data_IF_026330960507
#
_entry.id   IF_026330960507
#
_cell.length_a   1.000
_cell.length_b   1.000
_cell.length_c   1.000
_cell.angle_alpha   90.00
_cell.angle_beta   90.00
_cell.angle_gamma   90.00
#
_symmetry.space_group_name_H-M   'P 1'
#
loop_
_entity.id
_entity.type
_entity.pdbx_description
1 polymer ?
#
# COMPACT_ATOMS: atom_id res chain seq x y z
N UNK A 1 16.82 2.33 -2.44
CA UNK A 1 15.73 2.10 -1.52
C UNK A 1 15.80 0.90 -1.67
N UNK A 2 15.90 -0.30 -0.47
CA UNK A 2 15.70 -1.56 -0.61
C UNK A 2 14.38 -2.10 -1.48
N UNK A 3 14.24 -2.79 -2.81
CA UNK A 3 13.04 -2.78 -3.33
C UNK A 3 12.44 -4.25 -3.04
N UNK A 4 13.03 -4.67 -1.45
CA UNK A 4 12.12 -5.37 -0.71
C UNK A 4 10.84 -5.17 -0.38
N UNK A 5 10.69 -3.77 0.16
CA UNK A 5 9.46 -3.37 0.57
C UNK A 5 8.66 -2.48 0.08
N UNK A 6 8.15 -2.68 -1.42
CA UNK A 6 7.46 -2.07 -2.24
C UNK A 6 6.89 -3.41 -3.24
N UNK A 7 5.74 -2.13 -3.82
CA UNK A 7 5.35 -2.79 -5.36
C UNK A 7 5.59 -1.88 -6.36
N UNK A 8 5.34 -2.10 -7.70
CA UNK A 8 6.08 -1.01 -8.62
C UNK A 8 4.43 -1.31 -9.41
N UNK A 9 3.70 0.08 -10.11
CA UNK A 9 2.59 0.13 -10.76
C UNK A 9 2.88 1.21 -11.78
N UNK A 10 2.50 1.00 -12.88
CA UNK A 10 2.64 2.01 -13.80
C UNK A 10 1.26 2.68 -14.31
N UNK A 11 1.38 4.05 -14.00
CA UNK A 11 0.07 4.60 -14.02
C UNK A 11 0.39 6.17 -15.30
N UNK A 12 -0.11 6.33 -16.71
CA UNK A 12 -0.38 6.84 -17.31
C UNK A 12 1.05 7.11 -18.45
N UNK A 13 2.16 5.64 -18.38
CA UNK A 13 3.40 6.21 -18.86
C UNK A 13 4.09 6.21 -17.76
N UNK A 14 3.61 6.03 -16.62
CA UNK A 14 4.86 6.71 -15.41
C UNK A 14 4.61 5.60 -14.17
N UNK A 15 6.13 4.87 -13.93
CA UNK A 15 6.49 4.10 -12.72
C UNK A 15 6.32 4.86 -11.71
N UNK A 16 5.35 4.11 -10.62
CA UNK A 16 5.27 4.74 -9.59
C UNK A 16 5.35 3.50 -8.38
N UNK A 17 6.54 3.35 -7.41
CA UNK A 17 6.63 2.80 -5.93
C UNK A 17 4.75 2.97 -5.12
N UNK A 18 4.90 1.75 -4.74
CA UNK A 18 3.64 1.82 -3.82
C UNK A 18 4.44 1.31 -2.48
N UNK A 19 4.16 2.09 -1.79
CA UNK A 19 4.66 1.94 -0.20
C UNK A 19 3.71 2.07 0.92
N UNK A 20 3.51 1.03 1.84
CA UNK A 20 3.22 1.07 2.96
C UNK A 20 3.54 1.46 3.54
N UNK A 21 3.97 3.20 4.41
CA UNK A 21 4.04 3.55 5.37
C UNK A 21 3.52 4.03 6.59
N UNK A 22 4.12 4.53 8.01
CA UNK A 22 3.31 4.58 9.23
C UNK A 22 2.06 5.53 8.84
N UNK A 23 2.68 6.33 7.52
CA UNK A 23 1.79 7.63 7.49
C UNK A 23 0.36 6.76 6.88
N UNK A 24 0.67 5.59 5.63
CA UNK A 24 -0.29 5.19 4.99
C UNK A 24 -1.53 4.44 6.12
N UNK A 25 -0.70 3.39 6.97
CA UNK A 25 -0.91 2.90 7.70
C UNK A 25 -2.26 3.58 8.27
N UNK A 26 -2.24 4.26 9.07
CA UNK A 26 -2.90 5.16 9.82
C UNK A 26 -3.70 5.88 9.45
N UNK A 27 -3.93 5.84 7.82
CA UNK A 27 -5.01 6.19 7.22
C UNK A 27 -6.08 5.24 6.82
N UNK A 28 -5.38 3.93 6.22
CA UNK A 28 -6.22 2.86 6.42
C UNK A 28 -6.72 2.39 7.56
N UNK A 29 -6.13 2.88 9.15
CA UNK A 29 -6.85 2.36 10.21
C UNK A 29 -7.92 2.98 10.16
N UNK A 30 -8.02 4.71 9.99
CA UNK A 30 -9.12 5.39 10.05
C UNK A 30 -10.20 5.35 9.26
N UNK A 31 -9.99 4.59 7.97
CA UNK A 31 -10.82 3.91 7.25
C UNK A 31 -11.66 2.88 7.29
N UNK A 32 -10.54 1.73 7.71
CA UNK A 32 -10.90 0.64 7.79
C UNK A 32 -10.93 -0.14 9.03
N UNK A 33 -11.04 0.27 10.14
CA UNK A 33 -10.55 -0.41 11.24
C UNK A 33 -8.74 -1.02 11.13
N UNK A 34 -8.24 -1.07 10.73
CA UNK A 34 -7.07 -1.61 10.21
C UNK A 34 -6.60 -2.27 9.19
N UNK A 35 -5.24 -2.50 9.19
CA UNK A 35 -4.89 -3.50 7.71
C UNK A 35 -5.64 -5.00 7.75
N UNK A 36 -6.00 -5.37 8.57
CA UNK A 36 -6.74 -6.63 8.83
C UNK A 36 -8.26 -6.60 8.01
N UNK A 37 -9.00 -5.50 8.87
CA UNK A 37 -10.05 -5.78 7.71
C UNK A 37 -10.10 -4.57 6.52
N UNK A 38 -8.95 -4.29 6.29
CA UNK A 38 -8.92 -4.23 4.56
C UNK A 38 -8.50 -5.34 3.87
N UNK A 39 -7.65 -6.03 4.14
CA UNK A 39 -7.17 -7.67 4.15
C UNK A 39 -8.75 -8.19 3.59
N UNK A 40 -9.26 -8.28 4.31
CA UNK A 40 -10.38 -9.33 4.84
C UNK A 40 -11.63 -8.48 3.44
N UNK A 41 -11.19 -7.09 3.62
CA UNK A 41 -12.44 -6.69 2.37
C UNK A 41 -12.14 -6.99 1.22
N UNK A 42 -10.50 -6.76 0.79
CA UNK A 42 -10.01 -7.15 -0.55
C UNK A 42 -10.47 -8.33 -0.87
N UNK A 43 -10.35 -9.49 -0.38
CA UNK A 43 -10.12 -10.81 -0.17
C UNK A 43 -11.91 -10.82 -0.40
N UNK A 44 -12.77 -10.30 0.06
CA UNK A 44 -14.72 -10.52 -0.08
C UNK A 44 -15.29 -9.74 -1.31
N UNK A 45 -14.09 -9.19 -2.18
CA UNK A 45 -14.46 -8.28 -2.95
C UNK A 45 -15.08 -8.76 -4.08
N UNK A 46 -15.57 -9.90 -4.17
CA UNK A 46 -16.02 -10.67 -5.56
C UNK A 46 -16.56 -9.57 -6.99
N UNK A 47 -17.59 -8.75 -6.58
CA UNK A 47 -17.63 -7.46 -7.33
C UNK A 47 -16.66 -6.11 -7.17
N UNK A 48 -15.96 -6.24 -8.09
CA UNK A 48 -14.88 -5.34 -8.90
C UNK A 48 -15.34 -3.95 -9.03
N UNK A 49 -16.37 -3.57 -9.47
CA UNK A 49 -17.09 -2.63 -9.86
C UNK A 49 -17.79 -2.25 -8.73
N UNK A 50 -17.94 -2.64 -7.92
CA UNK A 50 -18.23 -1.77 -6.05
C UNK A 50 -17.21 -1.79 -5.43
N UNK A 51 -15.83 -2.06 -5.69
CA UNK A 51 -15.06 -1.67 -4.74
C UNK A 51 -13.84 -0.56 -5.48
N UNK A 52 -14.55 -0.37 -6.78
CA UNK A 52 -13.23 0.68 -7.67
C UNK A 52 -12.70 1.96 -6.71
N UNK A 53 -14.12 2.86 -6.48
CA UNK A 53 -13.36 3.60 -5.13
C UNK A 53 -12.12 2.98 -4.28
N UNK A 54 -12.36 2.24 -3.81
CA UNK A 54 -11.79 2.01 -2.81
C UNK A 54 -9.95 1.32 -3.10
N UNK A 55 -10.52 0.64 -4.24
CA UNK A 55 -9.08 0.78 -5.40
C UNK A 55 -8.26 1.58 -5.88
N UNK A 56 -9.18 2.99 -6.40
CA UNK A 56 -8.51 3.96 -6.80
C UNK A 56 -8.24 4.70 -5.23
N UNK A 57 -8.78 4.76 -4.23
CA UNK A 57 -7.93 5.67 -3.26
C UNK A 57 -6.64 4.82 -2.62
N UNK A 58 -6.87 3.67 -3.05
CA UNK A 58 -5.53 2.52 -2.15
C UNK A 58 -4.27 2.91 -2.95
N UNK A 59 -4.42 3.04 -4.37
CA UNK A 59 -3.42 3.11 -5.08
C UNK A 59 -3.09 4.85 -4.91
N UNK A 60 -3.85 5.62 -5.03
CA UNK A 60 -3.53 7.05 -5.07
C UNK A 60 -2.54 6.65 -3.39
N UNK A 61 -3.71 6.72 -2.52
CA UNK A 61 -2.85 6.59 -1.35
C UNK A 61 -1.17 6.38 -0.62
N UNK A 62 -0.99 4.64 -1.21
CA UNK A 62 0.42 4.36 -1.80
C UNK A 62 1.13 4.91 -2.64
N UNK A 63 0.59 4.86 -3.45
CA UNK A 63 1.64 5.22 -4.65
C UNK A 63 2.32 6.62 -4.13
N UNK A 64 1.42 7.69 -3.83
CA UNK A 64 1.44 9.20 -3.10
C UNK A 64 2.64 8.81 -1.99
N UNK A 65 2.81 7.83 -1.42
CA UNK A 65 3.84 7.66 -0.32
C UNK A 65 5.35 8.04 -0.94
N UNK A 66 5.38 7.12 -2.11
CA UNK A 66 7.17 7.36 -2.26
C UNK A 66 7.26 8.69 -2.54
N UNK A 67 6.05 9.39 -3.13
CA UNK A 67 6.23 10.82 -4.12
C UNK A 67 6.95 11.49 -2.91
N UNK A 68 6.10 11.33 -1.43
CA UNK A 68 5.83 12.20 -0.28
C UNK A 68 7.42 12.11 0.43
N UNK A 69 7.71 10.78 0.57
CA UNK A 69 9.34 10.49 0.89
C UNK A 69 10.56 11.30 0.00
N UNK A 70 10.12 11.41 -1.91
CA UNK A 70 11.14 11.93 -2.19
C UNK A 70 10.87 13.48 -2.04
N UNK A 71 10.07 14.00 -1.47
CA UNK A 71 9.61 15.32 -1.58
C UNK A 71 9.85 15.63 -0.22
N UNK A 72 10.22 15.05 0.69
CA UNK A 72 10.86 15.32 2.11
C UNK A 72 12.35 15.22 1.85
N UNK A 73 12.38 14.36 1.42
CA UNK A 73 14.36 14.49 1.20
C UNK A 73 15.03 15.04 0.23
N UNK A 74 13.90 15.76 -0.98
CA UNK A 74 14.05 16.45 -2.24
C UNK A 74 13.64 17.93 -2.40
N UNK A 75 13.22 18.69 -1.13
CA UNK A 75 12.82 19.80 -1.02
C UNK A 75 12.42 21.11 -2.07
N UNK A 76 13.54 21.07 -3.12
CA UNK A 76 13.73 21.89 -4.33
C UNK A 76 13.07 21.03 -5.28
N UNK A 77 13.05 19.89 -5.51
CA UNK A 77 12.51 18.98 -6.43
C UNK A 77 11.47 18.46 -6.61
N UNK A 78 10.47 18.92 -6.06
CA UNK A 78 8.97 18.32 -5.05
C UNK A 78 8.51 17.63 -7.14
N UNK A 79 8.05 16.55 -6.64
CA UNK A 79 7.05 16.00 -7.64
C UNK A 79 5.45 16.02 -7.28
N UNK A 80 4.26 16.26 -7.85
CA UNK A 80 3.44 16.46 -7.75
C UNK A 80 2.95 14.79 -7.22
N UNK A 81 1.42 15.48 -6.52
CA UNK A 81 0.94 14.00 -5.93
C UNK A 81 0.41 13.39 -7.33
N UNK A 82 -0.47 12.15 -6.93
CA UNK A 82 -2.05 11.33 -7.63
C UNK A 82 -2.97 11.88 -6.78
N UNK A 83 -3.85 12.41 -7.69
CA UNK A 83 -5.30 12.85 -7.38
C UNK A 83 -6.02 11.38 -7.49
N UNK A 84 -7.29 10.79 -7.31
CA UNK A 84 -8.02 9.70 -7.23
C UNK A 84 -8.37 9.69 -8.51
N UNK A 85 -8.87 11.27 -9.31
CA UNK A 85 -9.86 11.53 -10.58
C UNK A 85 -8.49 11.39 -11.83
N UNK A 86 -6.97 11.66 -11.27
CA UNK A 86 -5.53 11.50 -12.05
C UNK A 86 -5.76 10.03 -12.21
N UNK A 87 -5.60 9.07 -11.78
CA UNK A 87 -5.40 7.55 -11.24
C UNK A 87 -7.11 6.71 -12.07
N UNK A 88 -8.04 7.53 -12.24
CA UNK A 88 -9.64 7.08 -12.82
C UNK A 88 -9.12 7.49 -14.12
N UNK A 89 -8.94 8.39 -14.88
CA UNK A 89 -8.34 9.08 -15.97
C UNK A 89 -6.96 8.34 -16.74
N UNK A 90 -5.84 7.90 -15.83
CA UNK A 90 -5.04 7.66 -16.58
C UNK A 90 -4.84 6.02 -16.40
N UNK A 91 -6.10 5.54 -16.06
CA UNK A 91 -5.79 4.00 -16.13
C UNK A 91 -7.09 3.14 -16.59
N UNK A 92 -7.21 2.39 -17.43
CA UNK A 92 -8.41 1.39 -17.41
C UNK A 92 -8.96 0.19 -16.63
N UNK A 93 -10.00 -0.21 -16.83
CA UNK A 93 -10.44 -1.35 -15.55
C UNK A 93 -9.76 -2.75 -16.04
N UNK A 94 -8.62 -3.09 -17.26
CA UNK A 94 -7.97 -4.30 -16.87
C UNK A 94 -6.59 -3.67 -15.92
N UNK A 95 -5.98 -2.50 -15.82
CA UNK A 95 -5.07 -2.13 -14.71
C UNK A 95 -5.34 -2.31 -13.91
N UNK A 96 -6.73 -2.17 -13.41
CA UNK A 96 -6.84 -1.38 -12.14
C UNK A 96 -7.15 -3.18 -11.49
N UNK A 97 -7.42 -4.19 -11.94
CA UNK A 97 -7.64 -5.71 -11.98
C UNK A 97 -6.09 -6.20 -11.48
N UNK A 98 -4.88 -5.53 -11.94
CA UNK A 98 -3.66 -6.38 -11.76
C UNK A 98 -3.14 -5.34 -10.60
N UNK A 99 -3.93 -4.06 -9.88
CA UNK A 99 -3.48 -3.44 -9.01
C UNK A 99 -3.74 -3.83 -8.04
N UNK A 100 -5.05 -4.73 -7.71
CA UNK A 100 -5.13 -5.18 -6.61
C UNK A 100 -3.87 -5.98 -6.43
N UNK A 101 -3.29 -6.78 -6.99
CA UNK A 101 -2.18 -7.71 -6.66
C UNK A 101 -1.11 -6.97 -6.44
N UNK A 102 -1.05 -5.54 -6.83
CA UNK A 102 0.18 -4.91 -6.31
C UNK A 102 0.18 -4.16 -4.80
N UNK A 103 -1.28 -3.87 -4.48
CA UNK A 103 -1.87 -3.48 -3.52
C UNK A 103 -1.88 -4.72 -2.37
N UNK A 104 -2.06 -5.45 -2.35
CA UNK A 104 -1.73 -6.84 -1.37
C UNK A 104 -0.35 -6.94 -1.32
N UNK A 105 0.63 -7.08 -2.08
CA UNK A 105 2.02 -7.15 -2.45
C UNK A 105 2.68 -5.54 -1.18
N UNK A 106 2.41 -4.65 -1.65
CA UNK A 106 3.07 -3.34 -1.12
C UNK A 106 2.66 -3.51 0.38
N UNK A 107 1.36 -4.21 0.70
CA UNK A 107 0.86 -4.47 2.24
C UNK A 107 1.93 -5.32 2.88
N UNK A 108 1.86 -6.52 2.16
CA UNK A 108 2.48 -7.43 2.69
C UNK A 108 4.26 -7.32 2.95
N UNK A 109 4.67 -6.74 1.68
CA UNK A 109 6.16 -6.10 2.03
C UNK A 109 6.56 -5.38 3.10
N UNK A 110 5.50 -3.96 3.38
CA UNK A 110 5.14 -3.31 4.34
C UNK A 110 4.81 -3.73 6.06
N UNK A 111 4.17 -4.87 5.93
CA UNK A 111 4.24 -5.84 7.32
C UNK A 111 5.71 -6.92 6.98
N UNK A 112 6.08 -7.41 6.50
CA UNK A 112 7.08 -8.25 6.88
C UNK A 112 7.51 -7.99 8.12
N UNK A 113 8.02 -6.98 8.56
CA UNK A 113 8.92 -6.71 9.89
C UNK A 113 8.25 -7.11 11.10
N UNK A 114 6.49 -7.15 10.90
CA UNK A 114 5.84 -7.32 12.02
C UNK A 114 5.72 -8.96 12.06
N UNK A 115 6.16 -9.68 11.01
CA UNK A 115 5.49 -10.93 10.89
C UNK A 115 6.83 -11.79 11.91
N UNK A 116 8.24 -11.00 11.91
CA UNK A 116 9.26 -11.51 12.44
C UNK A 116 9.21 -11.64 13.50
N UNK A 117 8.71 -10.59 14.03
CA UNK A 117 8.84 -10.02 15.64
C UNK A 117 7.84 -11.05 16.47
N UNK A 118 6.98 -11.84 15.98
CA UNK A 118 6.53 -12.94 16.85
C UNK A 118 6.94 -14.09 17.16
N UNK A 119 8.09 -14.77 16.45
CA UNK A 119 9.14 -15.71 16.81
C UNK A 119 10.21 -15.57 17.60
N UNK A 120 9.93 -15.83 19.08
CA UNK A 120 10.51 -16.49 19.86
C UNK A 120 9.70 -16.27 21.12
N UNK A 121 8.89 -17.25 21.96
CA UNK A 121 8.73 -17.48 23.26
C UNK A 121 9.76 -18.02 23.52
N UNK A 122 10.99 -17.00 24.42
CA UNK A 122 12.15 -17.24 25.05
C UNK A 122 11.54 -18.07 26.09
N UNK A 123 12.13 -19.53 26.06
CA UNK A 123 11.71 -20.12 27.11
C UNK A 123 12.37 -19.76 28.19
N UNK A 124 11.93 -19.32 29.37
CA UNK A 124 12.62 -18.67 30.76
C UNK A 124 13.35 -20.07 30.78
N UNK A 125 14.34 -19.95 31.06
CA UNK A 125 15.21 -21.36 31.16
C UNK A 125 14.86 -21.41 32.78
N UNK A 126 14.89 -22.58 33.24
CA UNK A 126 14.89 -23.50 34.47
C UNK A 126 14.34 -22.64 36.11
N UNK A 127 13.39 -23.19 36.94
CA UNK A 127 13.28 -23.15 38.11
C UNK A 127 12.96 -24.73 38.29
N UNK A 128 14.12 -25.77 38.89
CA UNK A 128 13.77 -26.71 39.52
C UNK A 128 15.41 -27.75 39.66
#
# INVERSE_FOLDING_TARGET
MDNERSSIIEIGGKEYEMLLTTKATKEIAKRYGGLSNLGEKLMKSENFEMALDEVVWLITLLANQSVLVHNLQNPSKKRNLLTEEAVELLTSPYELSDYKNAIMEAMYKGTKRNVESEEEPSKNAQVG
#
